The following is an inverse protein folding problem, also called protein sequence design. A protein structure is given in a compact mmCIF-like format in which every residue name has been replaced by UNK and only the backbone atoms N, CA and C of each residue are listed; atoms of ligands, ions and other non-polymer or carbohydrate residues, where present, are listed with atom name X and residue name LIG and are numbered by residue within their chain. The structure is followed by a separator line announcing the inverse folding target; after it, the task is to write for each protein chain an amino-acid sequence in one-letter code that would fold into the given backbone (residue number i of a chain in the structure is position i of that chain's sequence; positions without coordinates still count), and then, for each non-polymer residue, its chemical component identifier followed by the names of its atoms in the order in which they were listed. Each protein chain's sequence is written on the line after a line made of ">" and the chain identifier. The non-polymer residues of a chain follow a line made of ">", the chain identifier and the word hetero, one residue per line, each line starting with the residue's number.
data_IF_214367384420
#
_entry.id   IF_214367384420
#
_cell.length_a   1.000
_cell.length_b   1.000
_cell.length_c   1.000
_cell.angle_alpha   90.00
_cell.angle_beta   90.00
_cell.angle_gamma   90.00
#
_symmetry.space_group_name_H-M   'P 1'
#
loop_
_entity.id
_entity.type
_entity.pdbx_description
1 polymer ?
#
# COMPACT_ATOMS: atom_id res chain seq x y z
N UNK A 1 10.66 10.28 -3.83
CA UNK A 1 9.13 9.88 -4.90
C UNK A 1 8.97 8.35 -3.76
N UNK A 2 8.28 7.61 -3.66
CA UNK A 2 7.52 6.67 -3.87
C UNK A 2 6.64 6.91 -4.99
N UNK A 3 7.01 5.34 -6.26
CA UNK A 3 6.19 5.42 -7.32
C UNK A 3 5.70 4.00 -6.98
N UNK A 4 3.87 3.96 -7.13
CA UNK A 4 3.76 2.80 -6.98
C UNK A 4 3.63 2.08 -8.59
N UNK A 5 3.99 0.92 -8.27
CA UNK A 5 4.03 -0.12 -9.49
C UNK A 5 3.14 -1.09 -9.70
N UNK A 6 1.91 -1.25 -10.62
CA UNK A 6 1.41 -2.64 -10.24
C UNK A 6 1.57 -3.65 -9.99
N UNK A 7 2.70 -4.04 -10.81
CA UNK A 7 3.50 -5.32 -10.43
C UNK A 7 4.13 -5.68 -9.07
N UNK A 8 3.86 -4.39 -7.88
CA UNK A 8 4.08 -4.90 -6.85
C UNK A 8 3.16 -5.32 -5.53
N UNK A 9 1.88 -4.75 -6.01
CA UNK A 9 0.43 -4.71 -5.36
C UNK A 9 0.49 -6.77 -5.00
N UNK A 10 0.34 -7.29 -3.97
CA UNK A 10 0.16 -8.17 -2.64
C UNK A 10 -1.55 -8.30 -2.75
N UNK A 11 -2.16 -7.74 -2.38
CA UNK A 11 -3.56 -7.52 -2.20
C UNK A 11 -4.03 -6.14 -2.31
N UNK A 12 -5.41 -5.38 -2.64
CA UNK A 12 -6.45 -4.54 -2.66
C UNK A 12 -7.32 -4.71 -2.76
N UNK A 13 -7.78 -3.48 -2.14
CA UNK A 13 -9.53 -3.45 -1.71
C UNK A 13 -10.06 -1.95 -2.24
N UNK A 14 -11.07 -1.83 -2.43
CA UNK A 14 -11.61 -0.35 -2.93
C UNK A 14 -13.25 -0.35 -2.82
N UNK A 15 -13.99 0.98 -2.79
CA UNK A 15 -15.13 1.41 -2.69
C UNK A 15 -15.12 2.98 -3.36
N UNK A 16 -16.50 2.67 -3.99
CA UNK A 16 -16.78 4.16 -4.31
C UNK A 16 -18.07 4.70 -3.30
N UNK A 17 -17.34 5.45 -2.63
CA UNK A 17 -19.13 6.27 -1.87
C UNK A 17 -19.89 7.24 -2.36
N UNK A 18 -21.36 7.25 -3.01
CA UNK A 18 -21.91 8.35 -3.58
C UNK A 18 -22.21 9.62 -2.66
N UNK A 19 -21.70 10.57 -3.32
CA UNK A 19 -22.24 11.99 -2.79
C UNK A 19 -21.12 12.62 -1.89
N UNK A 20 -20.08 12.15 -1.60
CA UNK A 20 -19.39 11.61 -0.13
C UNK A 20 -17.84 12.64 -0.30
N UNK A 21 -18.39 13.82 -1.57
CA UNK A 21 -16.73 14.60 -2.30
C UNK A 21 -16.93 15.56 -1.02
N UNK A 22 -15.34 15.72 -0.55
CA UNK A 22 -15.03 16.56 0.42
C UNK A 22 -14.53 16.04 1.59
N UNK A 23 -15.08 14.54 1.79
CA UNK A 23 -15.04 13.83 2.93
C UNK A 23 -13.56 13.22 2.76
N UNK A 24 -12.45 13.23 2.07
CA UNK A 24 -11.31 12.56 1.90
C UNK A 24 -10.99 13.45 3.12
N UNK A 25 -10.56 14.16 3.29
CA UNK A 25 -10.10 14.44 4.82
C UNK A 25 -10.29 13.30 6.08
N UNK A 26 -11.51 13.56 6.42
CA UNK A 26 -12.23 12.89 7.26
C UNK A 26 -12.17 11.15 7.78
N UNK A 27 -12.29 10.38 6.38
CA UNK A 27 -12.07 9.55 6.12
C UNK A 27 -10.34 9.38 6.30
N UNK A 28 -9.28 10.08 5.98
CA UNK A 28 -7.97 10.08 6.70
C UNK A 28 -7.87 9.93 7.77
N UNK A 29 -8.18 11.12 8.70
CA UNK A 29 -8.25 11.55 9.79
C UNK A 29 -9.07 10.66 10.65
N UNK A 30 -10.03 10.08 10.42
CA UNK A 30 -10.66 9.17 11.14
C UNK A 30 -9.56 7.66 11.46
N UNK A 31 -9.43 7.22 10.20
CA UNK A 31 -8.96 5.88 9.76
C UNK A 31 -7.25 5.95 10.56
N UNK A 32 -6.50 7.45 10.83
CA UNK A 32 -5.44 7.31 11.27
C UNK A 32 -5.74 6.94 12.78
N UNK A 33 -6.70 8.24 13.22
CA UNK A 33 -7.06 8.03 14.65
C UNK A 33 -7.21 6.32 15.45
N UNK A 34 -8.34 5.69 14.35
CA UNK A 34 -8.69 4.72 15.15
C UNK A 34 -6.89 3.24 14.39
N UNK A 35 -6.40 3.89 14.07
CA UNK A 35 -4.98 3.03 14.13
C UNK A 35 -4.35 2.97 15.14
N UNK A 36 -4.52 4.46 15.61
CA UNK A 36 -3.23 5.36 16.80
C UNK A 36 -4.50 4.51 17.93
N UNK A 37 -5.60 4.23 18.23
CA UNK A 37 -6.08 3.75 19.50
C UNK A 37 -5.96 2.27 19.74
N UNK A 38 -5.76 1.33 18.20
CA UNK A 38 -5.53 0.13 18.22
C UNK A 38 -4.66 -0.14 19.12
N UNK A 39 -3.36 0.75 19.53
CA UNK A 39 -1.88 0.46 19.56
C UNK A 39 -1.20 -1.32 19.69
N UNK A 40 -1.38 -0.80 18.26
CA UNK A 40 -0.83 -2.15 17.50
C UNK A 40 0.67 -2.11 17.70
N UNK A 41 1.04 -3.19 18.17
CA UNK A 41 2.92 -3.28 18.16
C UNK A 41 3.51 -2.96 16.95
N UNK A 42 4.56 -1.88 16.99
CA UNK A 42 5.49 -1.63 15.88
C UNK A 42 4.50 -1.50 14.75
N UNK A 43 3.44 -0.62 14.52
CA UNK A 43 2.55 0.52 13.53
C UNK A 43 2.81 1.56 13.36
N UNK A 44 3.58 2.46 12.72
CA UNK A 44 3.90 3.39 12.26
C UNK A 44 3.07 3.76 11.18
N UNK A 45 2.09 5.13 11.40
CA UNK A 45 1.23 5.86 10.00
C UNK A 45 2.03 7.01 9.68
N UNK A 46 2.23 7.03 8.67
CA UNK A 46 3.28 8.32 7.65
C UNK A 46 1.93 8.86 6.51
N UNK A 47 1.69 10.26 6.48
CA UNK A 47 0.91 11.04 5.32
C UNK A 47 1.93 11.30 4.28
N UNK A 48 1.95 10.95 2.81
CA UNK A 48 2.79 10.49 1.87
C UNK A 48 2.13 11.36 0.44
N UNK A 49 2.64 12.15 0.07
CA UNK A 49 2.26 12.47 -1.56
C UNK A 49 2.84 11.51 -2.49
N UNK A 50 2.07 10.79 -3.04
CA UNK A 50 2.74 9.83 -4.40
C UNK A 50 2.63 10.33 -5.42
N UNK A 51 3.16 9.96 -6.11
CA UNK A 51 3.25 10.08 -7.96
C UNK A 51 2.90 8.83 -8.24
N UNK A 52 2.14 8.79 -9.37
CA UNK A 52 1.65 7.79 -10.62
C UNK A 52 2.91 7.36 -11.44
N UNK A 53 4.04 7.82 -11.28
CA UNK A 53 4.88 7.24 -12.44
C UNK A 53 6.33 8.26 -12.02
N UNK A 54 7.52 8.14 -12.85
CA UNK A 54 8.19 9.37 -13.13
C UNK A 54 7.98 10.09 -14.10
N UNK A 55 7.18 9.56 -15.82
CA UNK A 55 7.24 10.01 -16.66
C UNK A 55 5.54 10.63 -16.36
N UNK A 56 4.72 10.42 -15.41
CA UNK A 56 3.88 10.82 -15.20
C UNK A 56 3.88 11.94 -14.22
N UNK A 57 4.78 11.95 -13.03
CA UNK A 57 5.21 12.90 -11.99
C UNK A 57 5.27 14.01 -12.42
N UNK A 58 5.38 14.48 -13.81
CA UNK A 58 6.04 15.83 -14.10
C UNK A 58 4.45 16.32 -14.89
N UNK A 59 3.25 15.99 -14.87
CA UNK A 59 2.14 16.91 -15.58
C UNK A 59 0.53 15.84 -14.76
N UNK A 60 1.35 14.73 -14.27
CA UNK A 60 0.21 14.21 -13.48
C UNK A 60 -0.33 14.73 -11.95
N UNK A 61 -1.38 14.82 -11.59
CA UNK A 61 -1.73 14.97 -10.61
C UNK A 61 -1.47 14.02 -9.18
N UNK A 62 -0.74 14.53 -8.53
CA UNK A 62 -0.22 13.87 -7.35
C UNK A 62 -1.36 13.58 -6.30
N UNK A 63 -1.22 12.47 -5.76
CA UNK A 63 -2.60 11.51 -4.74
C UNK A 63 -1.67 12.13 -3.35
N UNK A 64 -2.32 11.77 -2.45
CA UNK A 64 -2.10 12.07 -0.67
C UNK A 64 -2.38 10.39 -0.51
N UNK A 65 -1.57 9.84 0.23
CA UNK A 65 -1.89 8.21 0.95
C UNK A 65 -1.06 8.57 2.47
N UNK A 66 -1.99 7.53 2.79
CA UNK A 66 -1.45 6.97 4.37
C UNK A 66 -1.01 6.07 4.21
N UNK A 67 0.54 5.78 4.23
CA UNK A 67 1.19 4.75 4.55
C UNK A 67 1.50 4.54 5.95
N UNK A 68 0.82 2.84 5.86
CA UNK A 68 0.72 2.43 7.21
C UNK A 68 2.00 1.28 6.98
N UNK A 69 3.12 1.09 8.44
CA UNK A 69 4.26 0.32 8.42
C UNK A 69 4.28 -0.53 9.28
N UNK A 70 4.27 -1.93 9.17
CA UNK A 70 5.08 -2.45 10.36
C UNK A 70 6.20 -2.62 10.19
N UNK A 71 7.29 -3.56 11.10
CA UNK A 71 8.54 -3.86 11.06
C UNK A 71 8.13 -4.83 9.66
N UNK A 72 9.21 -4.86 8.71
CA UNK A 72 9.29 -5.59 7.78
C UNK A 72 9.61 -4.43 6.34
N UNK A 73 9.56 -5.17 5.24
CA UNK A 73 9.42 -4.63 4.01
C UNK A 73 8.19 -4.65 3.00
N UNK A 74 6.94 -4.95 4.12
CA UNK A 74 5.81 -4.90 3.28
C UNK A 74 5.20 -3.21 3.86
N UNK A 75 3.97 -3.02 2.72
CA UNK A 75 3.54 -1.41 3.20
C UNK A 75 2.18 -1.44 3.00
N UNK A 76 1.05 -0.59 3.45
CA UNK A 76 0.01 -0.47 3.13
C UNK A 76 -0.29 0.76 2.71
N UNK A 77 -0.96 1.23 1.73
CA UNK A 77 -0.94 2.27 0.83
C UNK A 77 -2.63 2.60 0.79
N UNK A 78 -2.91 3.60 1.69
CA UNK A 78 -4.49 3.98 1.89
C UNK A 78 -4.49 5.47 0.96
N UNK A 79 -5.39 5.40 0.23
CA UNK A 79 -5.95 6.50 -0.53
C UNK A 79 -7.09 6.86 -0.39
N UNK A 80 -7.90 8.32 0.07
CA UNK A 80 -9.00 9.17 -0.36
C UNK A 80 -8.89 9.90 -1.34
N UNK A 81 -10.17 9.68 -2.38
CA UNK A 81 -9.64 11.01 -2.87
C UNK A 81 -11.00 11.14 -4.07
N UNK A 82 -11.62 12.62 -3.81
CA UNK A 82 -12.60 12.60 -4.56
C UNK A 82 -12.89 12.36 -6.25
N UNK A 83 -13.99 11.70 -6.79
CA UNK A 83 -14.17 10.78 -7.88
C UNK A 83 -15.17 11.68 -8.51
N UNK A 84 -14.73 12.74 -9.34
CA UNK A 84 -16.65 13.80 -9.46
C UNK A 84 -17.16 14.20 -7.93
N UNK A 85 -18.51 13.82 -7.95
CA UNK A 85 -20.05 13.69 -6.66
C UNK A 85 -19.12 12.88 -5.65
N UNK A 86 -18.42 11.53 -6.03
CA UNK A 86 -18.26 10.57 -5.46
C UNK A 86 -16.91 10.71 -4.28
N UNK A 87 -16.49 9.88 -3.06
CA UNK A 87 -15.17 9.68 -2.68
C UNK A 87 -15.09 8.35 -2.85
N UNK A 88 -13.88 8.30 -3.57
CA UNK A 88 -13.11 7.15 -4.04
C UNK A 88 -12.24 6.92 -2.72
N UNK A 89 -12.22 5.40 -2.05
CA UNK A 89 -11.32 5.13 -1.07
C UNK A 89 -11.16 3.52 -1.76
N UNK A 90 -9.59 3.44 -1.60
CA UNK A 90 -8.83 2.27 -1.87
C UNK A 90 -7.96 2.00 -0.91
N UNK A 91 -7.28 0.47 -0.98
CA UNK A 91 -5.97 0.54 -0.01
C UNK A 91 -5.46 -0.72 -0.59
N UNK A 92 -4.36 -0.30 -0.72
CA UNK A 92 -2.85 -1.51 -1.68
C UNK A 92 -2.12 -2.10 -0.72
N UNK A 93 -1.84 -3.35 -0.70
CA UNK A 93 -0.67 -3.72 0.29
C UNK A 93 0.21 -4.29 -0.76
N UNK A 94 1.51 -3.46 -0.50
CA UNK A 94 2.95 -3.92 -1.50
C UNK A 94 4.13 -4.05 -0.81
N UNK A 95 5.09 -5.05 -1.65
CA UNK A 95 6.04 -5.42 -1.47
C UNK A 95 7.25 -4.33 -1.21
N UNK A 96 7.79 -3.46 -0.68
CA UNK A 96 9.35 -3.31 -0.85
C UNK A 96 10.27 -3.79 -1.78
N UNK A 97 10.58 -4.10 -2.56
CA UNK A 97 12.30 -4.67 -2.61
C UNK A 97 13.44 -3.78 -2.08
N UNK A 98 14.27 -4.35 -1.45
CA UNK A 98 14.81 -4.33 -0.76
C UNK A 98 15.90 -2.92 -1.39
N UNK A 99 16.25 -2.05 -0.51
CA UNK A 99 17.71 -0.54 -1.06
C UNK A 99 18.80 -0.95 -1.57
N UNK A 100 19.06 -1.86 -1.35
CA UNK A 100 20.53 -2.35 -1.53
C UNK A 100 19.92 -2.90 -3.02
N UNK A 101 19.21 -3.24 -3.52
CA UNK A 101 19.43 -3.86 -5.08
C UNK A 101 19.76 -2.73 -5.65
N UNK A 102 18.80 -1.61 -5.36
CA UNK A 102 18.72 -0.44 -5.93
C UNK A 102 19.72 0.25 -6.18
N UNK A 103 20.70 0.56 -5.43
CA UNK A 103 21.92 0.84 -4.86
C UNK A 103 23.11 -0.01 -6.21
N UNK A 104 23.26 -1.33 -5.48
CA UNK A 104 23.76 -2.88 -6.99
C UNK A 104 23.43 -2.54 -8.14
N UNK A 105 22.28 -2.08 -8.98
CA UNK A 105 21.58 -1.56 -9.64
C UNK A 105 22.32 -0.07 -10.72
N UNK A 106 22.30 0.88 -9.55
CA UNK A 106 22.59 1.87 -9.92
C UNK A 106 24.29 2.08 -10.33
N UNK A 107 25.46 1.26 -9.53
CA UNK A 107 26.52 1.15 -9.25
C UNK A 107 27.02 0.52 -10.78
N UNK A 108 26.44 -0.85 -11.25
CA UNK A 108 26.53 -1.66 -12.09
C UNK A 108 26.34 -0.96 -13.61
N UNK A 109 26.14 0.73 -13.42
CA UNK A 109 25.51 0.97 -14.48
C UNK A 109 27.03 2.02 -15.23
N UNK A 110 27.79 2.52 -13.97
CA UNK A 110 29.11 2.75 -14.35
C UNK A 110 30.24 1.98 -14.57
N UNK A 111 30.94 2.20 -15.81
CA UNK A 111 31.60 0.98 -16.73
C UNK A 111 32.80 0.28 -15.70
N UNK A 112 33.46 0.70 -14.93
CA UNK A 112 34.47 0.51 -14.34
C UNK A 112 34.27 -0.51 -13.00
N UNK A 113 33.29 0.02 -12.20
CA UNK A 113 32.55 -0.37 -11.30
C UNK A 113 31.70 -1.70 -11.51
N UNK A 114 30.91 -1.17 -12.76
CA UNK A 114 30.11 -2.30 -13.80
C UNK A 114 30.69 -3.72 -13.98
N UNK A 115 32.00 -4.07 -14.10
CA UNK A 115 32.97 -4.99 -14.42
C UNK A 115 32.88 -5.76 -13.34
N UNK A 116 32.96 -5.11 -12.60
CA UNK A 116 33.27 -5.91 -11.02
C UNK A 116 31.82 -6.34 -10.09
N UNK A 117 31.11 -5.51 -10.11
CA UNK A 117 29.53 -5.65 -9.71
C UNK A 117 28.28 -6.71 -10.62
N UNK A 118 28.58 -6.53 -12.08
CA UNK A 118 28.11 -7.05 -12.90
C UNK A 118 27.03 -8.64 -12.88
N UNK A 119 28.73 -9.07 -11.97
CA UNK A 119 27.93 -10.89 -11.97
C UNK A 119 26.68 -11.00 -10.84
N UNK A 120 27.28 -10.02 -9.56
CA UNK A 120 26.41 -9.75 -8.62
C UNK A 120 24.93 -8.99 -8.88
N UNK A 121 25.08 -8.48 -9.53
CA UNK A 121 23.77 -7.24 -9.77
C UNK A 121 22.87 -8.73 -10.81
N UNK A 122 23.70 -9.42 -12.08
CA UNK A 122 23.09 -10.40 -12.52
C UNK A 122 22.58 -11.57 -12.18
N UNK A 123 23.03 -12.24 -10.32
CA UNK A 123 22.59 -13.55 -10.35
C UNK A 123 21.55 -12.05 -9.16
N UNK A 124 21.87 -11.44 -8.57
CA UNK A 124 20.48 -10.73 -8.05
C UNK A 124 19.13 -10.49 -8.80
N UNK A 125 19.58 -9.62 -9.67
CA UNK A 125 18.28 -9.86 -10.48
C UNK A 125 17.84 -10.98 -10.87
N UNK A 126 18.07 -11.98 -11.31
CA UNK A 126 17.62 -13.57 -11.62
C UNK A 126 17.13 -13.80 -9.98
N UNK A 127 17.71 -13.52 -8.87
CA UNK A 127 17.25 -14.37 -7.37
C UNK A 127 15.97 -13.82 -7.19
N UNK A 128 16.05 -12.36 -7.77
CA UNK A 128 14.76 -10.83 -7.75
C UNK A 128 13.51 -11.50 -8.32
N UNK A 129 13.70 -12.52 -9.92
CA UNK A 129 12.79 -12.68 -10.80
C UNK A 129 12.26 -13.61 -10.18
N UNK A 130 13.08 -14.53 -9.43
CA UNK A 130 12.80 -16.12 -8.96
C UNK A 130 11.74 -15.60 -7.56
N UNK A 131 12.13 -14.34 -6.76
CA UNK A 131 11.38 -14.57 -5.19
C UNK A 131 10.27 -13.42 -5.72
N UNK A 132 10.02 -12.40 -6.69
CA UNK A 132 8.88 -12.09 -7.44
C UNK A 132 7.18 -13.18 -7.78
N UNK A 133 8.57 -14.19 -8.61
CA UNK A 133 7.42 -15.13 -9.51
C UNK A 133 7.11 -16.11 -8.00
N UNK A 134 7.59 -16.30 -6.49
CA UNK A 134 7.85 -17.09 -5.57
C UNK A 134 6.95 -15.95 -4.24
N UNK A 135 6.50 -14.74 -4.38
CA UNK A 135 6.57 -13.78 -3.52
C UNK A 135 5.26 -13.53 -2.74
N UNK A 136 3.99 -15.54 -2.59
CA UNK A 136 3.75 -15.76 -1.98
C UNK A 136 3.68 -17.04 -1.31
N UNK A 137 5.15 -17.47 -1.31
CA UNK A 137 5.55 -18.83 -0.55
C UNK A 137 6.74 -18.73 0.28
N UNK A 138 7.52 -17.70 0.57
CA UNK A 138 8.21 -17.87 1.78
C UNK A 138 8.68 -16.80 2.35
N UNK A 139 6.98 -17.27 3.08
CA UNK A 139 7.04 -16.52 4.54
C UNK A 139 6.70 -17.05 5.63
N UNK A 140 7.49 -17.41 6.63
CA UNK A 140 7.48 -18.30 7.54
C UNK A 140 5.58 -18.32 8.42
N UNK A 141 5.16 -19.14 8.62
CA UNK A 141 3.77 -19.03 9.26
C UNK A 141 3.51 -17.48 10.47
N UNK A 142 4.37 -17.47 11.17
CA UNK A 142 4.50 -16.84 11.81
C UNK A 142 4.26 -15.60 11.15
N UNK A 143 5.10 -14.76 10.33
CA UNK A 143 5.61 -13.79 9.65
C UNK A 143 3.92 -13.22 8.54
N UNK A 144 3.56 -14.38 8.14
CA UNK A 144 2.30 -14.65 7.55
C UNK A 144 1.05 -14.37 8.62
N UNK A 145 1.12 -14.56 9.53
CA UNK A 145 -0.45 -14.14 11.00
C UNK A 145 0.42 -12.84 11.21
N UNK A 146 1.40 -12.36 11.55
CA UNK A 146 1.63 -10.77 11.80
C UNK A 146 1.01 -10.03 10.58
N UNK A 147 1.32 -10.49 9.64
CA UNK A 147 1.29 -9.63 7.75
C UNK A 147 -0.14 -9.34 8.00
N UNK A 148 -0.71 -10.89 8.15
CA UNK A 148 -2.87 -11.15 8.21
C UNK A 148 -3.40 -9.81 9.37
N UNK A 149 -2.53 -9.85 10.42
CA UNK A 149 -2.84 -9.40 11.66
C UNK A 149 -2.84 -7.90 11.37
N UNK A 150 -1.90 -7.41 10.84
CA UNK A 150 -1.68 -5.89 10.58
C UNK A 150 -2.35 -5.23 9.55
N UNK A 151 -2.43 -6.28 8.29
CA UNK A 151 -3.46 -5.66 7.53
C UNK A 151 -5.42 -5.41 7.48
N UNK A 152 -5.41 -6.56 8.57
CA UNK A 152 -6.73 -7.25 8.93
C UNK A 152 -6.91 -5.45 9.76
N UNK A 153 -5.87 -5.61 10.34
CA UNK A 153 -6.08 -4.53 11.66
C UNK A 153 -6.59 -3.08 10.86
N UNK A 154 -5.31 -2.57 9.96
CA UNK A 154 -5.59 -1.62 9.10
C UNK A 154 -7.27 -1.60 8.09
N UNK A 155 -7.37 -2.52 7.81
CA UNK A 155 -8.67 -2.54 6.90
C UNK A 155 -9.96 -2.47 7.85
N UNK A 156 -9.81 -3.18 9.04
CA UNK A 156 -10.99 -2.77 9.83
C UNK A 156 -11.13 -1.08 10.13
N UNK A 157 -10.10 -0.49 10.73
CA UNK A 157 -10.23 1.02 10.84
C UNK A 157 -10.85 1.68 9.62
N UNK A 158 -10.42 1.26 8.64
CA UNK A 158 -10.34 2.13 6.87
C UNK A 158 -12.05 1.68 7.29
N UNK A 159 -12.48 0.76 7.21
CA UNK A 159 -13.66 0.36 6.90
C UNK A 159 -14.49 1.18 8.19
N UNK A 160 -14.31 0.98 9.34
CA UNK A 160 -15.06 1.66 10.30
C UNK A 160 -15.15 3.13 10.32
N UNK A 161 -14.17 3.84 9.77
CA UNK A 161 -14.12 5.45 9.11
C UNK A 161 -14.97 5.41 7.77
N UNK A 162 -15.31 4.96 6.55
CA UNK A 162 -15.53 4.64 5.75
C UNK A 162 -17.50 4.37 6.17
N UNK A 163 -17.83 3.41 7.04
CA UNK A 163 -19.19 3.52 7.32
C UNK A 163 -19.76 5.10 8.31
N UNK A 164 -19.04 5.20 9.06
CA UNK A 164 -19.15 6.78 9.83
C UNK A 164 -19.21 7.72 8.12
N UNK A 165 -18.88 7.73 7.36
CA UNK A 165 -18.71 8.70 5.99
C UNK A 165 -20.07 8.53 5.30
N UNK A 166 -20.25 6.89 5.37
CA UNK A 166 -21.13 6.60 4.55
C UNK A 166 -22.89 6.83 5.60
N UNK A 167 -22.65 6.23 6.94
CA UNK A 167 -24.04 7.20 8.06
C UNK A 167 -24.10 8.71 8.26
N UNK A 168 -22.78 9.15 7.77
CA UNK A 168 -23.32 10.93 7.64
C UNK A 168 -23.99 11.36 6.40
N UNK A 169 -24.05 10.50 5.46
CA UNK A 169 -24.57 11.08 4.14
C UNK A 169 -26.60 9.60 4.04
N UNK A 170 -26.63 9.35 5.44
CA UNK A 170 -27.56 8.36 4.94
C UNK A 170 -27.71 7.09 4.75
N UNK A 171 -26.71 6.65 3.88
CA UNK A 171 -26.15 5.54 3.36
C UNK A 171 -25.95 3.98 4.48
N UNK A 172 -26.66 3.53 3.50
CA UNK A 172 -26.34 1.78 4.48
C UNK A 172 -24.89 1.08 4.08
N UNK A 173 -24.17 0.79 4.97
CA UNK A 173 -23.21 0.90 5.08
C UNK A 173 -22.57 -1.01 5.21
N UNK A 174 -23.97 -1.56 5.16
CA UNK A 174 -24.19 -3.00 5.10
C UNK A 174 -23.88 -3.49 3.95
N UNK A 175 -24.13 -2.18 2.44
CA UNK A 175 -23.59 -2.80 1.03
C UNK A 175 -22.66 -2.58 0.86
N UNK A 176 -21.88 -2.25 1.37
CA UNK A 176 -20.41 -1.90 1.70
C UNK A 176 -19.54 -3.38 0.99
N UNK A 177 -19.14 -3.96 -0.05
CA UNK A 177 -18.01 -4.88 -0.54
C UNK A 177 -16.93 -4.72 0.65
N UNK A 178 -16.48 -6.00 1.48
CA UNK A 178 -15.90 -5.80 2.67
C UNK A 178 -14.98 -6.68 2.13
N UNK A 179 -14.58 -7.56 0.84
CA UNK A 179 -14.02 -8.52 0.58
C UNK A 179 -12.31 -7.79 0.24
N UNK A 180 -11.53 -8.05 0.52
CA UNK A 180 -10.42 -7.84 -0.15
C UNK A 180 -9.81 -8.47 -1.17
N UNK A 181 -9.40 -8.27 -2.69
CA UNK A 181 -8.71 -9.05 -3.57
C UNK A 181 -6.86 -9.08 -3.94
N UNK A 182 -6.94 -10.94 -3.86
CA UNK A 182 -5.40 -10.78 -4.08
C UNK A 182 -5.17 -11.96 -3.06
N UNK A 183 -4.12 -12.07 -2.31
CA UNK A 183 -2.95 -13.40 -1.95
C UNK A 183 -4.02 -12.92 -0.48
N UNK A 184 -4.17 -11.90 0.25
CA UNK A 184 -4.33 -12.47 1.84
C UNK A 184 -6.35 -12.45 1.88
N UNK A 185 -6.77 -12.22 1.28
CA UNK A 185 -8.52 -12.18 0.89
C UNK A 185 -9.37 -12.04 2.55
N UNK A 186 -8.86 -10.91 2.18
CA UNK A 186 -9.37 -10.29 3.76
C UNK A 186 -11.07 -10.02 4.01
N UNK A 187 -11.52 -9.89 5.12
CA UNK A 187 -12.93 -9.96 4.84
C UNK A 187 -13.12 -9.38 6.38
#
# INVERSE_FOLDING_TARGET
>A
MAILKREEVLDDWGTLISGANGKAEEAFTATRDLIAETKAPNVAVERREMAPGIIRGLFGTKREFLVVRETGSRRLYLNAGDYGTNLAVDWYLMYRSGWLIQVLALLSAIPLIGLLFFPFAAIAAFGQRARERRGSLDLDLFDTQDLRTYVTNAHHCLLVAVDEVMVSLNQDPSKLDRKSRGFLGIC
#
